data_IF_015061913502
#
_entry.id   IF_015061913502
#
_cell.length_a   1.000
_cell.length_b   1.000
_cell.length_c   1.000
_cell.angle_alpha   90.00
_cell.angle_beta   90.00
_cell.angle_gamma   90.00
#
_symmetry.space_group_name_H-M   'P 1'
#
loop_
_entity.id
_entity.type
_entity.pdbx_description
1 polymer ?
#
# COMPACT_ATOMS: atom_id res chain seq x y z
N UNK A 1 50.49 24.35 -5.49
CA UNK A 1 49.85 22.74 -5.02
C UNK A 1 49.70 22.41 -3.53
N UNK A 2 49.26 23.84 -2.44
CA UNK A 2 48.56 23.35 -1.63
C UNK A 2 46.89 23.26 -2.02
N UNK A 3 46.37 23.88 -2.92
CA UNK A 3 45.28 24.25 -3.02
C UNK A 3 44.29 22.85 -3.75
N UNK A 4 44.80 22.21 -3.95
CA UNK A 4 44.62 20.68 -4.74
C UNK A 4 44.49 19.54 -3.54
N UNK A 5 45.07 19.73 -2.21
CA UNK A 5 44.76 18.75 -1.22
C UNK A 5 43.09 19.29 -0.83
N UNK A 6 43.08 20.69 -0.53
CA UNK A 6 41.93 21.09 -0.22
C UNK A 6 40.30 19.76 -0.78
N UNK A 7 40.82 19.77 -2.05
CA UNK A 7 39.52 18.93 -2.65
C UNK A 7 39.61 17.33 -2.75
N UNK A 8 41.21 16.90 -2.42
CA UNK A 8 41.35 15.67 -2.76
C UNK A 8 40.42 14.87 -1.54
N UNK A 9 41.06 15.74 0.11
CA UNK A 9 40.84 14.91 0.94
C UNK A 9 38.83 14.76 1.23
N UNK A 10 38.40 15.88 0.84
CA UNK A 10 36.64 15.72 0.93
C UNK A 10 35.94 14.78 -0.18
N UNK A 11 37.15 14.36 -1.54
CA UNK A 11 36.71 13.68 -2.17
C UNK A 11 37.01 12.25 -1.98
N UNK A 12 38.25 12.14 -1.58
CA UNK A 12 38.02 10.43 -1.12
C UNK A 12 37.29 9.83 0.03
N UNK A 13 36.67 11.56 0.59
CA UNK A 13 36.60 10.88 2.17
C UNK A 13 34.85 10.58 1.77
N UNK A 14 34.29 11.32 0.24
CA UNK A 14 32.69 11.15 0.18
C UNK A 14 32.64 9.90 -0.82
N UNK A 15 33.95 9.30 -1.03
CA UNK A 15 33.97 7.94 -1.87
C UNK A 15 34.11 6.94 -0.94
N UNK A 16 34.94 6.99 0.39
CA UNK A 16 34.63 5.81 1.01
C UNK A 16 33.33 5.90 1.74
N UNK A 17 33.03 7.25 2.01
CA UNK A 17 31.70 7.42 2.51
C UNK A 17 30.67 6.73 2.01
N UNK A 18 30.67 6.69 0.39
CA UNK A 18 29.24 6.04 -0.11
C UNK A 18 29.66 4.73 -0.56
N UNK A 19 30.99 4.14 -0.89
CA UNK A 19 30.95 2.67 -0.58
C UNK A 19 30.66 1.96 0.37
N UNK A 20 30.61 2.36 1.31
CA UNK A 20 30.18 2.04 2.88
C UNK A 20 29.33 2.07 3.01
N UNK A 21 28.47 3.28 2.79
CA UNK A 21 26.73 3.35 2.70
C UNK A 21 26.26 2.01 2.12
N UNK A 22 26.43 2.05 0.83
CA UNK A 22 26.21 1.04 -0.56
C UNK A 22 26.58 -0.42 0.23
N UNK A 23 27.74 -0.21 0.70
CA UNK A 23 27.43 -1.82 1.12
C UNK A 23 26.54 -2.42 2.59
N UNK A 24 26.49 -1.43 3.45
CA UNK A 24 26.12 -1.45 4.85
C UNK A 24 24.50 -1.71 4.60
N UNK A 25 23.91 -0.83 3.23
CA UNK A 25 22.48 -1.22 2.57
C UNK A 25 22.59 -2.57 2.40
N UNK A 26 23.27 -3.18 1.76
CA UNK A 26 23.03 -4.38 1.33
C UNK A 26 23.42 -5.67 2.56
N UNK A 27 24.18 -5.01 3.08
CA UNK A 27 24.17 -6.16 4.26
C UNK A 27 22.98 -6.13 4.87
N UNK A 28 22.21 -5.15 4.99
CA UNK A 28 20.72 -5.17 5.63
C UNK A 28 19.95 -6.03 4.88
N UNK A 29 19.83 -6.06 3.91
CA UNK A 29 18.70 -6.87 3.33
C UNK A 29 19.70 -8.43 2.93
N UNK A 30 20.89 -8.73 2.93
CA UNK A 30 21.59 -9.92 2.73
C UNK A 30 22.74 -10.29 3.87
N UNK A 31 23.27 -11.67 4.02
CA UNK A 31 22.19 -12.61 3.24
C UNK A 31 20.95 -13.20 3.40
N UNK A 32 20.05 -13.78 2.88
CA UNK A 32 18.48 -13.58 2.83
C UNK A 32 17.87 -14.71 3.88
N UNK A 33 18.91 -16.11 3.58
CA UNK A 33 19.12 -16.94 4.58
C UNK A 33 20.39 -17.16 5.55
N UNK A 34 20.38 -17.51 6.90
CA UNK A 34 21.22 -17.79 7.68
C UNK A 34 22.51 -18.79 7.23
N UNK A 35 23.66 -17.76 6.56
CA UNK A 35 24.85 -18.80 6.13
C UNK A 35 25.21 -18.03 7.53
N UNK A 36 26.52 -19.39 7.95
CA UNK A 36 27.92 -19.15 8.29
C UNK A 36 26.92 -18.50 10.02
N UNK A 37 25.93 -18.56 10.62
CA UNK A 37 25.45 -17.90 11.37
C UNK A 37 25.50 -16.43 11.28
N UNK A 38 25.97 -15.51 10.06
CA UNK A 38 25.31 -14.68 9.68
C UNK A 38 23.75 -14.69 8.90
N UNK A 39 23.11 -13.03 9.53
CA UNK A 39 21.86 -13.09 8.07
C UNK A 39 21.45 -11.62 8.36
N UNK A 40 20.84 -11.02 7.11
CA UNK A 40 20.84 -9.53 7.26
C UNK A 40 19.91 -9.13 8.26
N UNK A 41 19.59 -7.90 8.59
CA UNK A 41 18.65 -7.56 9.71
C UNK A 41 17.63 -7.89 9.19
N UNK A 42 17.36 -6.99 7.75
CA UNK A 42 15.56 -7.14 7.49
C UNK A 42 15.00 -8.09 7.54
N UNK A 43 15.68 -9.41 6.63
CA UNK A 43 15.24 -10.90 6.68
C UNK A 43 15.30 -11.38 8.15
N UNK A 44 16.29 -11.47 9.23
CA UNK A 44 15.95 -11.60 10.47
C UNK A 44 14.73 -11.03 11.27
N UNK A 45 14.59 -10.13 10.84
CA UNK A 45 13.15 -8.93 11.62
C UNK A 45 11.80 -8.98 10.77
N UNK A 46 11.80 -9.62 9.08
CA UNK A 46 11.15 -10.21 8.50
C UNK A 46 9.81 -10.08 8.90
N UNK A 47 9.20 -11.06 10.41
CA UNK A 47 8.01 -11.09 10.76
C UNK A 47 7.39 -9.90 11.57
N UNK A 48 8.49 -9.37 12.53
CA UNK A 48 8.93 -8.12 13.25
C UNK A 48 8.29 -6.64 12.64
N UNK A 49 8.70 -6.54 11.46
CA UNK A 49 8.48 -5.52 10.81
C UNK A 49 7.08 -5.73 9.64
N UNK A 50 6.74 -7.10 9.18
CA UNK A 50 5.48 -7.16 8.90
C UNK A 50 4.30 -7.19 9.54
N UNK A 51 4.11 -7.72 10.80
CA UNK A 51 3.15 -7.08 11.91
C UNK A 51 3.28 -5.69 12.16
N UNK A 52 4.14 -4.89 12.60
CA UNK A 52 3.97 -3.78 12.82
C UNK A 52 3.45 -2.80 11.68
N UNK A 53 3.96 -3.34 10.79
CA UNK A 53 3.48 -2.77 9.08
C UNK A 53 1.47 -3.02 8.73
N UNK A 54 1.40 -4.24 9.64
CA UNK A 54 0.26 -4.79 9.42
C UNK A 54 -1.03 -3.73 10.47
N UNK A 55 -0.10 -3.51 11.58
CA UNK A 55 -0.91 -2.79 12.89
C UNK A 55 -0.97 -1.40 12.08
N UNK A 56 -0.60 -1.01 11.45
CA UNK A 56 0.30 0.48 11.14
C UNK A 56 -1.17 0.72 10.16
N UNK A 57 -1.42 -0.62 9.04
CA UNK A 57 -2.46 -0.72 7.64
C UNK A 57 -3.81 -0.35 8.61
N UNK A 58 -3.85 -1.22 9.33
CA UNK A 58 -4.96 -1.31 10.06
C UNK A 58 -5.50 0.21 11.25
N UNK A 59 -4.58 0.47 12.00
CA UNK A 59 -5.12 2.02 12.30
C UNK A 59 -4.95 2.90 11.26
N UNK A 60 -4.65 3.72 10.52
CA UNK A 60 -4.36 4.54 9.39
C UNK A 60 -5.50 4.23 7.89
N UNK A 61 -5.59 2.99 7.37
CA UNK A 61 -5.99 2.95 6.03
C UNK A 61 -7.21 2.12 6.16
N UNK A 62 -7.45 1.32 7.57
CA UNK A 62 -8.79 0.64 7.68
C UNK A 62 -9.54 0.86 8.58
N UNK A 63 -9.21 2.20 9.26
CA UNK A 63 -10.08 2.98 9.93
C UNK A 63 -11.92 3.03 9.42
N UNK A 64 -12.70 2.14 9.45
CA UNK A 64 -14.17 1.50 9.07
C UNK A 64 -14.87 3.05 8.82
N UNK A 65 -14.91 4.08 10.39
CA UNK A 65 -15.60 5.28 9.72
C UNK A 65 -14.94 6.41 9.11
N UNK A 66 -13.89 6.71 9.08
CA UNK A 66 -13.22 7.16 7.86
C UNK A 66 -12.90 7.04 6.25
N UNK A 67 -13.26 5.68 6.68
CA UNK A 67 -13.17 4.94 5.21
C UNK A 67 -14.77 5.38 4.29
N UNK A 68 -15.63 5.02 5.41
CA UNK A 68 -16.95 5.43 4.90
C UNK A 68 -17.36 6.78 4.57
N UNK A 69 -16.18 8.28 5.20
CA UNK A 69 -16.87 9.33 5.11
C UNK A 69 -15.79 9.49 4.05
N UNK A 70 -14.50 9.05 3.75
CA UNK A 70 -13.27 9.09 3.05
C UNK A 70 -13.79 8.67 0.99
N UNK A 71 -14.82 7.71 0.97
CA UNK A 71 -15.18 6.86 -0.17
C UNK A 71 -16.51 7.85 -0.62
N UNK A 72 -16.41 8.31 -1.67
CA UNK A 72 -17.23 9.43 -2.10
C UNK A 72 -17.75 8.81 -3.21
N UNK A 73 -19.40 8.37 -3.07
CA UNK A 73 -20.23 7.74 -3.80
C UNK A 73 -19.55 8.09 -5.64
N UNK A 74 -19.79 9.61 -5.88
CA UNK A 74 -19.25 10.00 -7.12
C UNK A 74 -18.35 9.39 -7.75
N UNK A 75 -17.48 9.60 -6.92
CA UNK A 75 -15.76 9.17 -7.42
C UNK A 75 -15.88 7.21 -7.44
N UNK A 76 -16.87 6.69 -6.60
CA UNK A 76 -16.87 5.38 -6.88
C UNK A 76 -17.69 4.89 -8.53
N UNK A 77 -18.73 5.74 -8.84
CA UNK A 77 -19.61 5.57 -10.26
C UNK A 77 -18.80 5.67 -11.17
N UNK A 78 -17.79 6.93 -11.39
CA UNK A 78 -16.95 7.04 -12.44
C UNK A 78 -15.90 6.38 -12.18
N UNK A 79 -15.03 5.62 -10.92
CA UNK A 79 -14.10 4.34 -11.17
C UNK A 79 -14.68 3.28 -11.82
N UNK A 80 -15.86 2.96 -11.85
CA UNK A 80 -16.55 1.69 -12.21
C UNK A 80 -16.72 1.97 -13.75
N UNK A 81 -17.54 3.13 -14.10
CA UNK A 81 -17.63 3.72 -15.61
C UNK A 81 -16.03 3.25 -16.29
N UNK A 82 -15.25 3.71 -15.73
CA UNK A 82 -13.73 3.64 -16.12
C UNK A 82 -13.57 2.28 -16.36
N UNK A 83 -13.63 1.37 -15.38
CA UNK A 83 -13.42 -0.18 -15.27
C UNK A 83 -14.33 -0.99 -16.25
N UNK A 84 -15.53 -0.58 -16.74
CA UNK A 84 -16.68 -0.57 -17.38
C UNK A 84 -15.99 -0.88 -19.29
N UNK A 85 -15.65 1.10 -19.17
CA UNK A 85 -15.39 1.13 -20.61
C UNK A 85 -13.96 0.52 -20.93
N UNK A 86 -12.44 0.79 -19.85
CA UNK A 86 -11.66 0.04 -19.97
C UNK A 86 -11.90 -1.40 -20.97
N UNK A 87 -12.66 -2.57 -19.70
CA UNK A 87 -12.62 -3.86 -20.02
C UNK A 87 -13.64 -4.29 -21.04
N UNK A 88 -14.42 -3.26 -21.78
CA UNK A 88 -15.26 -3.02 -22.73
C UNK A 88 -16.43 -4.26 -22.54
N UNK A 89 -17.02 -4.43 -21.31
CA UNK A 89 -18.14 -5.23 -20.62
C UNK A 89 -19.40 -5.12 -20.80
N UNK A 90 -19.74 -3.41 -21.11
CA UNK A 90 -20.62 -3.36 -21.19
C UNK A 90 -20.39 -1.69 -21.40
N UNK A 91 -21.36 -1.51 -23.09
CA UNK A 91 -21.31 0.06 -23.68
C UNK A 91 -21.80 1.18 -22.15
N UNK A 92 -20.65 1.95 -21.36
CA UNK A 92 -21.34 2.63 -19.89
C UNK A 92 -22.36 3.78 -20.33
N UNK A 93 -22.07 4.05 -21.87
CA UNK A 93 -22.58 5.73 -22.37
C UNK A 93 -24.45 5.05 -22.96
N UNK A 94 -24.86 3.81 -22.46
CA UNK A 94 -26.41 3.63 -22.60
C UNK A 94 -27.19 4.14 -21.46
N UNK A 95 -27.95 5.19 -21.33
CA UNK A 95 -28.37 5.19 -20.02
C UNK A 95 -29.32 4.51 -19.05
N UNK A 96 -29.70 3.09 -20.07
CA UNK A 96 -30.92 1.86 -19.17
C UNK A 96 -29.74 1.53 -18.59
N UNK A 97 -27.68 1.24 -19.36
CA UNK A 97 -26.90 0.70 -18.02
C UNK A 97 -26.45 1.74 -17.24
N UNK A 98 -26.14 3.14 -17.39
CA UNK A 98 -25.55 3.64 -16.56
C UNK A 98 -27.01 3.53 -15.40
N UNK A 99 -28.13 3.60 -15.52
CA UNK A 99 -29.31 3.84 -14.40
C UNK A 99 -29.40 2.23 -13.48
N UNK A 100 -29.04 1.62 -14.42
CA UNK A 100 -28.84 0.16 -13.61
C UNK A 100 -28.01 -0.17 -12.83
N UNK A 101 -26.99 0.13 -13.46
CA UNK A 101 -25.44 -0.06 -12.37
C UNK A 101 -25.93 0.72 -11.22
N UNK A 102 -25.69 2.50 -11.27
CA UNK A 102 -25.87 3.33 -10.61
C UNK A 102 -26.91 2.18 -9.40
N UNK A 103 -28.14 1.92 -9.72
CA UNK A 103 -29.31 1.68 -8.67
C UNK A 103 -28.50 0.19 -8.40
N UNK A 104 -27.94 -0.48 -8.92
CA UNK A 104 -27.51 -1.95 -8.24
C UNK A 104 -26.08 -1.34 -6.92
N UNK A 105 -25.54 -0.68 -7.69
CA UNK A 105 -24.26 0.00 -6.69
C UNK A 105 -24.51 0.86 -5.78
N UNK A 106 -25.87 1.58 -5.91
CA UNK A 106 -26.19 2.38 -4.99
C UNK A 106 -27.12 1.14 -3.99
N UNK A 107 -27.25 0.27 -3.94
CA UNK A 107 -28.48 -0.40 -3.46
C UNK A 107 -27.56 -1.13 -2.68
N UNK A 108 -26.79 -2.18 -3.22
CA UNK A 108 -25.68 -2.71 -2.49
C UNK A 108 -24.44 -2.22 -1.61
N UNK A 109 -24.06 -1.03 -1.76
CA UNK A 109 -22.79 -0.81 -1.30
C UNK A 109 -22.83 0.94 -0.47
N UNK A 110 -24.11 1.30 -1.12
CA UNK A 110 -24.83 2.86 -0.18
C UNK A 110 -25.79 3.17 0.70
N UNK A 111 -25.56 2.78 2.25
CA UNK A 111 -26.94 2.82 3.47
C UNK A 111 -28.00 3.96 2.92
N UNK A 112 -28.92 4.21 3.46
CA UNK A 112 -29.85 5.69 3.44
C UNK A 112 -29.53 6.69 3.83
N UNK A 113 -28.12 6.90 4.74
CA UNK A 113 -27.74 8.16 4.90
C UNK A 113 -27.19 8.53 3.70
N UNK A 114 -26.58 7.63 2.62
CA UNK A 114 -25.38 8.03 1.68
C UNK A 114 -24.63 7.73 2.04
N UNK A 115 -24.21 7.39 3.05
CA UNK A 115 -22.20 6.63 3.35
C UNK A 115 -22.54 5.26 3.09
N UNK A 116 -21.22 4.71 2.57
CA UNK A 116 -21.03 2.95 2.34
C UNK A 116 -21.88 2.26 3.15
N UNK A 117 -22.46 1.20 2.64
CA UNK A 117 -23.15 0.12 3.55
C UNK A 117 -22.59 -0.52 4.91
N UNK A 118 -23.00 -0.63 5.99
CA UNK A 118 -22.11 -0.85 7.25
C UNK A 118 -21.68 -2.22 6.80
N UNK A 119 -22.48 -3.04 6.54
CA UNK A 119 -22.32 -4.58 6.34
C UNK A 119 -21.49 -4.50 5.59
N UNK A 120 -20.71 -3.69 4.47
CA UNK A 120 -19.43 -3.58 3.72
C UNK A 120 -18.51 -3.31 4.58
N UNK A 121 -18.60 -2.19 5.17
CA UNK A 121 -17.92 -1.97 6.16
C UNK A 121 -17.26 -3.16 7.15
N UNK A 122 -18.61 -3.99 7.83
CA UNK A 122 -18.31 -5.12 8.32
C UNK A 122 -17.24 -6.28 7.82
N UNK A 123 -17.97 -6.50 6.49
CA UNK A 123 -16.86 -7.45 5.82
C UNK A 123 -15.07 -7.25 5.57
N UNK A 124 -15.15 -5.70 5.71
CA UNK A 124 -14.11 -4.90 5.29
C UNK A 124 -12.88 -5.31 6.60
N UNK A 125 -13.81 -4.61 8.21
CA UNK A 125 -13.10 -5.08 9.08
C UNK A 125 -13.18 -6.44 9.72
N UNK A 126 -13.80 -7.61 9.10
CA UNK A 126 -13.83 -8.99 9.16
C UNK A 126 -12.08 -9.29 8.65
N UNK A 127 -12.17 -9.09 7.22
CA UNK A 127 -11.07 -9.45 6.70
C UNK A 127 -9.95 -8.74 7.22
N UNK A 128 -9.85 -8.02 7.66
CA UNK A 128 -8.50 -7.13 8.18
C UNK A 128 -7.59 -7.75 9.31
N UNK A 129 -7.72 -8.95 9.75
CA UNK A 129 -7.25 -10.25 10.21
C UNK A 129 -6.68 -10.70 9.46
N UNK A 130 -7.10 -11.31 8.50
CA UNK A 130 -6.45 -11.63 7.33
C UNK A 130 -5.23 -10.61 6.30
N UNK A 131 -5.87 -9.55 6.00
CA UNK A 131 -4.86 -8.76 5.82
C UNK A 131 -3.58 -8.64 6.22
N UNK A 132 -3.36 -8.57 7.50
CA UNK A 132 -2.26 -8.51 8.39
C UNK A 132 -1.69 -9.88 7.91
N UNK A 133 -2.41 -10.95 7.75
CA UNK A 133 -1.80 -12.64 7.69
C UNK A 133 -1.16 -13.07 6.75
N UNK A 134 -1.67 -12.16 5.45
CA UNK A 134 -1.12 -12.13 3.99
C UNK A 134 -0.22 -10.91 4.08
N UNK A 135 0.18 -9.79 4.69
CA UNK A 135 1.63 -9.22 4.95
C UNK A 135 2.64 -9.65 5.87
N UNK A 136 2.32 -10.73 6.46
CA UNK A 136 3.17 -11.26 7.66
C UNK A 136 3.45 -12.31 7.16
N UNK A 137 3.26 -13.30 6.18
CA UNK A 137 3.58 -14.49 5.30
C UNK A 137 4.74 -14.57 4.15
#
# INVERSE_FOLDING_TARGET
MGYLRFFIYPAVGSILGFITNFIAIKLLFRPKKKTLGIQGLLPKRKGEIAKRAGDIVNEYLVNSDEIRRKIDSDKLHDAIGRFMEKNKIVPWDIPIVKKTVNRIVTALLIDKDGYFNKKVIEVVSYLQPYIIFIVVR
#
